data_IF_591708286301
#
_entry.id   IF_591708286301
#
_cell.length_a   1.000
_cell.length_b   1.000
_cell.length_c   1.000
_cell.angle_alpha   90.00
_cell.angle_beta   90.00
_cell.angle_gamma   90.00
#
_symmetry.space_group_name_H-M   'P 1'
#
loop_
_entity.id
_entity.type
_entity.pdbx_description
1 polymer ?
#
# COMPACT_ATOMS: atom_id res chain seq x y z
N UNK A 1 6.11 -0.61 -13.79
CA UNK A 1 5.49 -0.70 -15.00
C UNK A 1 4.66 0.70 -15.75
N UNK A 2 4.94 0.87 -16.98
CA UNK A 2 4.85 2.05 -17.45
C UNK A 2 3.46 2.49 -17.36
N UNK A 3 2.86 1.74 -17.18
CA UNK A 3 1.07 2.07 -17.17
C UNK A 3 0.96 2.38 -15.48
N UNK A 4 1.62 2.24 -14.59
CA UNK A 4 1.29 2.43 -13.94
C UNK A 4 0.60 4.01 -13.33
N UNK A 5 1.31 5.15 -13.66
CA UNK A 5 0.59 6.65 -13.95
C UNK A 5 -1.01 6.85 -14.06
N UNK A 6 -1.40 5.58 -15.36
CA UNK A 6 -2.93 5.35 -15.64
C UNK A 6 -3.45 5.02 -14.93
N UNK A 7 -2.98 3.79 -14.47
CA UNK A 7 -3.79 3.03 -13.61
C UNK A 7 -3.53 3.88 -11.87
N UNK A 8 -2.49 4.79 -12.08
CA UNK A 8 -3.13 5.68 -9.99
C UNK A 8 -4.36 6.31 -11.06
N UNK A 9 -4.56 7.21 -11.99
CA UNK A 9 -5.08 8.20 -12.16
C UNK A 9 -6.42 7.68 -12.35
N UNK A 10 -6.82 6.37 -12.88
CA UNK A 10 -7.84 5.74 -13.06
C UNK A 10 -8.20 5.70 -11.29
N UNK A 11 -7.70 4.77 -10.79
CA UNK A 11 -7.61 4.58 -9.25
C UNK A 11 -8.16 5.79 -8.69
N UNK A 12 -7.91 6.55 -8.86
CA UNK A 12 -8.45 8.62 -8.15
C UNK A 12 -9.39 8.81 -8.18
N UNK A 13 -9.53 8.80 -9.67
CA UNK A 13 -11.25 8.59 -9.91
C UNK A 13 -12.52 8.13 -9.52
N UNK A 14 -12.30 6.77 -9.28
CA UNK A 14 -12.96 5.79 -8.22
C UNK A 14 -13.02 6.15 -7.14
N UNK A 15 -11.81 6.39 -6.22
CA UNK A 15 -12.06 6.86 -5.52
C UNK A 15 -12.74 8.23 -4.67
N UNK A 16 -12.61 9.17 -5.57
CA UNK A 16 -13.32 10.63 -5.29
C UNK A 16 -14.31 10.69 -5.18
N UNK A 17 -15.39 9.43 -6.06
CA UNK A 17 -16.47 9.10 -6.37
C UNK A 17 -16.85 8.76 -5.00
N UNK A 18 -16.49 8.47 -4.08
CA UNK A 18 -16.46 7.49 -2.69
C UNK A 18 -17.59 6.97 -2.36
N UNK A 19 -17.85 6.12 -2.91
CA UNK A 19 -19.26 5.33 -2.66
C UNK A 19 -18.78 3.49 -2.90
N UNK A 20 -17.33 3.42 -2.94
CA UNK A 20 -17.02 2.39 -3.58
C UNK A 20 -15.95 1.78 -2.55
N UNK A 21 -15.62 0.31 -2.83
CA UNK A 21 -14.38 -0.14 -1.51
C UNK A 21 -13.87 -0.40 -2.63
N UNK A 22 -12.69 -0.73 -2.63
CA UNK A 22 -11.36 -0.78 -3.94
C UNK A 22 -10.70 -1.35 -3.26
N UNK A 23 -9.83 -2.88 -3.17
CA UNK A 23 -9.37 -3.40 -2.52
C UNK A 23 -7.38 -3.43 -4.50
N UNK A 24 -7.02 -2.96 -3.37
CA UNK A 24 -5.51 -2.87 -4.38
C UNK A 24 -4.23 -3.91 -3.77
N UNK A 25 -3.94 -4.91 -4.38
CA UNK A 25 -3.20 -5.10 -4.02
C UNK A 25 -1.84 -5.41 -5.25
N UNK A 26 -0.56 -5.23 -4.10
CA UNK A 26 0.79 -4.51 -4.55
C UNK A 26 1.15 -4.32 -4.29
N UNK A 27 2.69 -4.45 -4.71
CA UNK A 27 3.93 -4.34 -4.13
C UNK A 27 4.96 -3.07 -3.83
N UNK A 28 4.34 -2.11 -4.79
CA UNK A 28 5.26 -0.74 -4.38
C UNK A 28 4.77 -0.01 -3.34
N UNK A 29 5.17 -0.14 -2.61
CA UNK A 29 4.79 0.37 -1.30
C UNK A 29 4.40 2.19 -1.25
N UNK A 30 5.13 2.93 -2.66
CA UNK A 30 5.18 4.22 -2.46
C UNK A 30 3.52 4.23 -3.02
N UNK A 31 3.11 3.86 -3.87
CA UNK A 31 1.43 3.60 -4.72
C UNK A 31 0.43 3.11 -3.42
N UNK A 32 0.73 2.58 -2.82
CA UNK A 32 -0.12 2.01 -1.96
C UNK A 32 0.03 2.67 -0.75
N UNK A 33 0.95 3.15 -0.10
CA UNK A 33 0.63 4.04 1.09
C UNK A 33 -0.07 5.48 0.52
N UNK A 34 0.31 5.84 -0.08
CA UNK A 34 -0.29 7.34 -1.67
C UNK A 34 -2.19 6.90 -1.75
N UNK A 35 -2.39 5.92 -1.87
CA UNK A 35 -3.52 5.47 -2.51
C UNK A 35 -4.70 5.63 -1.20
N UNK A 36 -4.01 4.30 -0.21
CA UNK A 36 -5.16 3.53 0.51
C UNK A 36 -5.26 4.34 1.84
N UNK A 37 -6.86 3.89 2.27
CA UNK A 37 -6.76 4.52 3.75
C UNK A 37 -6.77 3.72 4.56
N UNK A 38 -6.35 2.23 4.65
CA UNK A 38 -6.07 1.31 4.88
C UNK A 38 -5.52 0.38 4.72
N UNK A 39 -4.13 -0.43 5.51
CA UNK A 39 -3.37 -1.20 4.54
C UNK A 39 -2.77 -2.70 5.18
N UNK A 40 -3.00 -3.71 4.49
CA UNK A 40 -2.93 -4.76 5.13
C UNK A 40 -1.66 -5.55 4.41
N UNK A 41 -0.67 -5.78 5.59
CA UNK A 41 0.86 -6.47 5.13
C UNK A 41 0.61 -7.89 5.27
N UNK A 42 1.06 -8.35 3.69
CA UNK A 42 1.02 -9.83 4.02
C UNK A 42 2.53 -10.39 3.92
N UNK A 43 3.52 -11.33 4.50
CA UNK A 43 4.63 -11.63 3.92
C UNK A 43 4.46 -13.38 4.02
N UNK A 44 4.38 -13.70 3.19
CA UNK A 44 4.51 -15.60 3.62
C UNK A 44 3.88 -16.16 3.75
N UNK A 45 2.43 -15.48 3.54
CA UNK A 45 1.42 -15.90 3.74
C UNK A 45 1.14 -15.57 5.49
N UNK A 46 1.24 -14.82 5.73
CA UNK A 46 0.81 -14.17 6.82
C UNK A 46 0.61 -12.97 7.35
N UNK A 47 -0.58 -12.43 7.70
CA UNK A 47 -0.78 -10.93 8.08
C UNK A 47 0.38 -10.45 8.89
N UNK A 48 1.45 -9.68 8.48
CA UNK A 48 2.37 -9.07 9.34
C UNK A 48 1.84 -8.36 9.88
N UNK A 49 1.17 -7.11 9.00
CA UNK A 49 0.72 -5.70 9.98
C UNK A 49 -0.77 -5.48 8.93
N UNK A 50 -1.21 -4.45 10.13
CA UNK A 50 -2.73 -3.98 9.90
C UNK A 50 -3.11 -2.63 10.09
N UNK A 51 -3.00 -1.50 9.10
CA UNK A 51 -2.99 -0.05 10.01
C UNK A 51 -3.59 0.89 8.64
N UNK A 52 -3.06 2.00 9.52
CA UNK A 52 -3.63 3.07 8.61
C UNK A 52 -1.75 3.60 7.73
N UNK A 53 -1.55 4.20 6.57
CA UNK A 53 -0.35 4.04 6.49
C UNK A 53 0.61 4.75 6.55
N UNK A 54 0.16 5.33 7.62
CA UNK A 54 1.45 6.09 8.69
C UNK A 54 1.79 4.90 9.65
N UNK A 55 0.89 4.45 10.14
CA UNK A 55 0.83 3.65 10.83
C UNK A 55 1.94 1.95 10.32
N UNK A 56 1.88 2.30 8.56
CA UNK A 56 2.55 0.82 8.43
C UNK A 56 4.05 1.07 7.98
N UNK A 57 3.95 2.67 7.94
CA UNK A 57 5.14 3.19 7.32
C UNK A 57 6.36 2.78 8.50
N UNK A 58 5.70 3.26 10.16
CA UNK A 58 6.52 3.40 10.97
C UNK A 58 6.83 2.20 11.69
N UNK A 59 6.20 0.65 11.47
CA UNK A 59 5.83 -0.53 11.65
C UNK A 59 7.70 -1.18 11.05
N UNK A 60 8.50 -1.53 12.39
CA UNK A 60 9.45 -1.86 11.82
C UNK A 60 9.98 -3.19 11.14
N UNK A 61 8.68 -4.02 11.55
CA UNK A 61 8.48 -5.36 11.31
C UNK A 61 8.32 -5.13 9.70
N UNK A 62 7.53 -4.25 9.58
CA UNK A 62 7.11 -3.83 8.06
C UNK A 62 8.32 -3.79 7.34
N UNK A 63 9.40 -2.43 7.82
CA UNK A 63 10.38 -1.87 7.21
C UNK A 63 11.27 -3.28 7.03
N UNK A 64 11.23 -4.29 7.68
CA UNK A 64 12.49 -5.56 7.29
C UNK A 64 12.36 -6.20 6.36
N UNK A 65 10.58 -6.38 6.68
CA UNK A 65 10.39 -7.51 5.70
C UNK A 65 10.56 -7.02 4.27
N UNK A 66 9.82 -5.76 3.71
CA UNK A 66 9.75 -5.06 2.20
C UNK A 66 10.69 -4.26 1.78
N UNK A 67 11.45 -3.16 3.09
CA UNK A 67 11.87 -2.03 2.77
C UNK A 67 13.28 -2.85 3.01
N UNK A 68 13.61 -3.69 3.74
CA UNK A 68 14.78 -4.71 3.78
C UNK A 68 16.26 -3.47 4.64
N UNK A 69 17.03 -4.04 3.40
CA UNK A 69 18.03 -3.64 3.75
C UNK A 69 19.02 -2.04 3.43
N UNK A 70 17.71 -1.52 2.96
CA UNK A 70 17.29 -0.26 2.29
C UNK A 70 16.97 0.58 3.71
N UNK A 71 16.64 0.47 4.83
CA UNK A 71 16.84 0.70 6.22
C UNK A 71 17.53 2.03 6.06
N UNK A 72 17.71 2.83 6.69
CA UNK A 72 18.78 3.15 7.40
C UNK A 72 18.77 4.12 8.48
#
# INVERSE_FOLDING_TARGET
LEDVPAILEVIKRIKVQGHRTIILIEHKMDMILDLSDSVMVLFNGRLLADGTPEEIMKNETVQSAYLGGVSV
#
